data_IF_691753576521
#
_entry.id   IF_691753576521
#
_cell.length_a   1.000
_cell.length_b   1.000
_cell.length_c   1.000
_cell.angle_alpha   90.00
_cell.angle_beta   90.00
_cell.angle_gamma   90.00
#
_symmetry.space_group_name_H-M   'P 1'
#
loop_
_entity.id
_entity.type
_entity.pdbx_description
1 polymer ?
#
# COMPACT_ATOMS: atom_id res chain seq x y z
N UNK A 1 -0.04 -9.00 3.72
CA UNK A 1 0.24 -7.45 3.56
C UNK A 1 -1.06 -6.66 4.17
N UNK A 2 -0.41 -5.33 4.88
CA UNK A 2 -1.79 -4.53 5.02
C UNK A 2 -1.58 -3.27 4.51
N UNK A 3 -2.34 -2.46 3.86
CA UNK A 3 -1.59 -1.46 3.01
C UNK A 3 -2.81 -0.32 3.53
N UNK A 4 -2.43 0.60 4.45
CA UNK A 4 -3.58 1.86 4.93
C UNK A 4 -2.91 3.04 4.32
N UNK A 5 -3.96 4.12 4.12
CA UNK A 5 -4.24 5.30 3.44
C UNK A 5 -4.82 6.16 4.72
N UNK A 6 -3.19 6.98 4.98
CA UNK A 6 -3.89 8.15 5.82
C UNK A 6 -3.55 9.66 5.03
N UNK A 7 -4.95 10.60 5.06
CA UNK A 7 -5.21 11.81 4.79
C UNK A 7 -5.20 12.71 5.84
N UNK A 8 -4.22 14.07 5.84
CA UNK A 8 -4.32 15.20 6.98
C UNK A 8 -6.05 15.89 5.78
N UNK A 9 -6.67 16.31 7.06
CA UNK A 9 -7.69 17.45 6.59
C UNK A 9 -7.31 18.85 5.18
N UNK A 10 -6.16 18.70 5.50
CA UNK A 10 -5.56 19.91 4.52
C UNK A 10 -5.13 19.75 3.19
N UNK A 11 -4.45 17.89 2.99
CA UNK A 11 -3.97 17.33 2.00
C UNK A 11 -5.26 16.84 0.96
N UNK A 12 -6.14 16.33 1.69
CA UNK A 12 -7.73 16.33 1.18
C UNK A 12 -7.84 17.11 -0.60
N UNK A 13 -7.89 17.85 -0.01
CA UNK A 13 -8.18 19.42 -1.03
C UNK A 13 -6.92 19.13 -2.42
N UNK A 14 -5.85 19.15 -2.16
CA UNK A 14 -5.10 19.19 -2.84
C UNK A 14 -4.46 17.86 -3.56
N UNK A 15 -5.58 16.60 -3.20
CA UNK A 15 -5.70 15.38 -3.94
C UNK A 15 -4.26 14.33 -3.12
N UNK A 16 -3.62 14.95 -2.14
CA UNK A 16 -2.24 14.22 -1.79
C UNK A 16 -2.53 13.57 -0.48
N UNK A 17 -2.07 12.43 -0.50
CA UNK A 17 -1.81 12.04 1.06
C UNK A 17 -1.05 10.66 1.24
N UNK A 18 -0.68 10.57 2.62
CA UNK A 18 -0.03 9.56 2.88
C UNK A 18 -0.25 7.96 2.50
N UNK A 19 0.61 7.08 2.34
CA UNK A 19 0.57 5.92 2.38
C UNK A 19 1.36 4.87 3.21
N UNK A 20 0.84 4.16 4.16
CA UNK A 20 1.83 3.17 4.80
C UNK A 20 1.10 1.74 4.38
N UNK A 21 2.01 1.03 4.04
CA UNK A 21 2.29 -0.36 3.51
C UNK A 21 3.05 -1.31 4.89
N UNK A 22 2.52 -1.76 5.54
CA UNK A 22 2.55 -2.94 6.40
C UNK A 22 3.35 -4.44 5.75
N UNK A 23 4.19 -4.93 5.36
CA UNK A 23 4.60 -6.47 4.80
C UNK A 23 4.85 -7.05 5.69
N UNK A 24 4.76 -8.39 5.74
CA UNK A 24 4.91 -9.69 6.20
C UNK A 24 6.32 -10.23 6.27
N UNK A 25 6.99 -9.23 5.46
CA UNK A 25 8.59 -9.33 5.54
C UNK A 25 9.26 -9.12 6.77
N UNK A 26 9.98 -10.15 6.98
CA UNK A 26 10.69 -9.82 8.12
C UNK A 26 12.22 -8.54 7.73
N UNK A 27 12.71 -8.28 6.76
CA UNK A 27 13.40 -7.10 7.09
C UNK A 27 13.11 -5.79 6.78
N UNK A 28 12.10 -5.15 5.99
CA UNK A 28 11.63 -4.19 6.16
C UNK A 28 9.68 -4.36 6.34
N UNK A 29 9.44 -3.66 7.49
CA UNK A 29 7.81 -4.51 7.68
C UNK A 29 7.29 -2.93 7.52
N UNK A 30 7.69 -1.77 7.38
CA UNK A 30 6.45 -1.25 7.17
C UNK A 30 7.57 0.26 6.09
N UNK A 31 7.09 0.63 4.67
CA UNK A 31 7.20 1.47 4.05
C UNK A 31 6.14 2.75 4.30
N UNK A 32 6.73 3.76 4.03
CA UNK A 32 5.91 5.07 4.42
C UNK A 32 6.53 6.31 2.96
N UNK A 33 5.01 6.44 2.27
CA UNK A 33 5.44 6.76 1.11
C UNK A 33 4.23 8.43 1.62
N UNK A 34 5.12 9.71 1.86
CA UNK A 34 4.21 10.25 1.90
C UNK A 34 4.09 11.39 0.69
N UNK A 35 3.27 12.39 0.36
CA UNK A 35 2.86 13.59 -0.59
C UNK A 35 2.61 12.77 -1.69
N UNK A 36 1.52 11.50 -1.64
CA UNK A 36 1.23 10.68 -2.95
C UNK A 36 -0.18 11.26 -3.25
N UNK A 37 -0.32 11.82 -4.90
CA UNK A 37 -1.45 12.35 -5.54
C UNK A 37 -2.14 10.94 -5.34
N UNK A 38 -3.55 12.03 -5.71
CA UNK A 38 -4.32 10.63 -5.45
C UNK A 38 -3.90 8.91 -4.71
N UNK A 39 -4.35 9.11 -3.45
CA UNK A 39 -3.48 7.80 -2.83
C UNK A 39 -4.64 6.89 -2.52
N UNK A 40 -5.57 7.20 -2.74
CA UNK A 40 -6.49 5.93 -2.71
C UNK A 40 -6.89 5.01 -4.37
N UNK A 41 -6.63 6.01 -5.14
CA UNK A 41 -6.33 5.22 -7.00
C UNK A 41 -4.60 4.45 -6.38
N UNK A 42 -3.52 4.90 -6.00
CA UNK A 42 -1.95 4.36 -5.64
C UNK A 42 -2.34 3.32 -4.77
N UNK A 43 -3.56 3.33 -3.42
CA UNK A 43 -3.61 2.11 -3.27
C UNK A 43 -4.05 1.33 -3.87
N UNK A 44 -5.19 1.42 -4.78
CA UNK A 44 -5.78 0.26 -5.30
C UNK A 44 -5.11 -0.37 -6.80
N UNK A 45 -3.92 0.16 -7.21
CA UNK A 45 -3.21 -0.14 -8.29
C UNK A 45 -2.47 -0.87 -7.26
N UNK A 46 -1.51 -0.54 -5.94
CA UNK A 46 -0.32 -1.52 -5.45
C UNK A 46 -1.66 -2.57 -4.62
N UNK A 47 -2.80 -2.88 -4.53
CA UNK A 47 -3.56 -3.91 -4.12
C UNK A 47 -3.61 -5.08 -5.18
N UNK A 48 -3.81 -4.44 -6.41
CA UNK A 48 -3.90 -5.28 -7.79
C UNK A 48 -2.44 -5.74 -7.97
N UNK A 49 -1.55 -4.80 -7.84
CA UNK A 49 0.03 -5.67 -8.02
C UNK A 49 0.25 -6.59 -7.07
N UNK A 50 -0.12 -6.43 -5.60
CA UNK A 50 0.17 -7.56 -4.30
C UNK A 50 -0.66 -8.39 -4.59
N UNK A 51 -2.01 -8.70 -5.10
CA UNK A 51 -2.54 -9.78 -5.78
C UNK A 51 -2.41 -10.36 -6.91
N UNK A 52 -1.70 -9.78 -7.96
CA UNK A 52 -1.25 -10.16 -9.49
C UNK A 52 0.02 -10.76 -8.63
N UNK A 53 1.14 -10.66 -7.70
CA UNK A 53 2.08 -10.93 -7.59
C UNK A 53 1.90 -12.50 -6.91
N UNK A 54 0.72 -12.26 -5.91
CA UNK A 54 0.61 -14.06 -5.08
C UNK A 54 0.36 -14.93 -5.98
N UNK A 55 -0.72 -14.18 -6.83
CA UNK A 55 -1.08 -15.27 -8.28
C UNK A 55 0.42 -15.79 -8.31
N UNK A 56 1.13 -15.13 -9.36
CA UNK A 56 2.24 -15.25 -10.18
C UNK A 56 3.25 -15.96 -9.70
N UNK A 57 3.18 -16.06 -8.19
CA UNK A 57 4.70 -16.33 -7.10
C UNK A 57 4.20 -18.11 -6.36
N UNK A 58 2.81 -18.40 -7.31
CA UNK A 58 2.41 -19.02 -6.46
C UNK A 58 2.91 -19.93 -4.59
N UNK A 59 3.00 -18.49 -4.10
CA UNK A 59 3.01 -18.33 -2.87
C UNK A 59 1.76 -18.20 -1.90
N UNK A 60 1.29 -19.84 -1.75
CA UNK A 60 0.50 -20.00 -0.73
C UNK A 60 1.06 -20.04 0.28
N UNK A 61 0.66 -19.79 1.53
CA UNK A 61 1.04 -19.86 3.20
C UNK A 61 0.93 -21.61 2.80
N UNK A 62 2.34 -22.42 3.07
CA UNK A 62 2.39 -23.45 3.85
C UNK A 62 2.09 -23.79 5.03
N UNK A 63 0.62 -23.58 5.75
CA UNK A 63 0.60 -23.99 7.02
C UNK A 63 1.64 -25.20 7.76
#
# INVERSE_FOLDING_TARGET
>A
MLLTVTQSRIDRPLGIGNLIIYSSDKTTPVFRMQAIPKPEETCTVLRALVERNRREKHVFEVD
#
